data_IF_473795623018
#
_entry.id   IF_473795623018
#
_cell.length_a   1.000
_cell.length_b   1.000
_cell.length_c   1.000
_cell.angle_alpha   90.00
_cell.angle_beta   90.00
_cell.angle_gamma   90.00
#
_symmetry.space_group_name_H-M   'P 1'
#
loop_
_entity.id
_entity.type
_entity.pdbx_description
1 polymer ?
#
# COMPACT_ATOMS: atom_id res chain seq x y z
N UNK A 1 29.94 -17.50 11.41
CA UNK A 1 28.64 -17.22 12.34
C UNK A 1 27.13 -18.26 10.95
N UNK A 2 27.30 -19.17 10.91
CA UNK A 2 25.98 -19.77 10.02
C UNK A 2 24.59 -19.78 10.73
N UNK A 3 23.99 -18.81 9.87
CA UNK A 3 22.51 -18.67 10.02
C UNK A 3 21.39 -20.49 10.09
N UNK A 4 21.08 -20.54 10.80
CA UNK A 4 19.79 -21.45 11.48
C UNK A 4 19.06 -21.45 10.17
N UNK A 5 18.76 -20.44 9.56
CA UNK A 5 17.46 -20.42 8.54
C UNK A 5 17.97 -18.96 8.60
N UNK A 6 17.15 -18.64 6.98
CA UNK A 6 16.82 -17.59 6.06
C UNK A 6 15.43 -17.07 5.74
N UNK A 7 15.00 -15.73 5.71
CA UNK A 7 13.63 -15.00 5.11
C UNK A 7 13.48 -16.64 3.80
N UNK A 8 11.90 -16.76 3.96
CA UNK A 8 11.53 -17.38 2.75
C UNK A 8 11.74 -17.04 1.28
N UNK A 9 11.91 -17.97 0.50
CA UNK A 9 12.18 -17.14 -0.66
C UNK A 9 10.58 -16.38 -1.49
N UNK A 10 10.76 -14.98 -1.95
CA UNK A 10 9.26 -14.19 -2.33
C UNK A 10 9.42 -13.68 -1.29
N UNK A 11 9.62 -13.56 0.60
CA UNK A 11 9.87 -12.53 1.16
C UNK A 11 10.64 -12.05 1.56
N UNK A 12 10.23 -10.74 2.34
CA UNK A 12 11.77 -9.34 2.78
C UNK A 12 11.28 -8.88 3.82
N UNK A 13 12.38 -8.72 4.51
CA UNK A 13 12.19 -8.23 6.14
C UNK A 13 12.59 -6.59 5.68
N UNK A 14 11.56 -5.94 5.99
CA UNK A 14 11.65 -4.62 6.47
C UNK A 14 12.00 -3.82 7.65
N UNK A 15 13.37 -3.88 7.44
CA UNK A 15 14.09 -3.41 8.79
C UNK A 15 14.64 -1.58 8.74
N UNK A 16 14.88 -1.35 10.19
CA UNK A 16 15.22 0.11 10.04
C UNK A 16 16.15 0.44 9.11
N UNK A 17 16.07 2.19 8.79
CA UNK A 17 16.55 2.55 7.45
C UNK A 17 15.37 2.14 6.41
N UNK A 18 14.84 1.35 5.80
CA UNK A 18 13.71 1.19 5.30
C UNK A 18 12.53 1.49 5.61
N UNK A 19 12.30 1.19 7.11
CA UNK A 19 10.88 0.80 7.51
C UNK A 19 10.15 2.53 7.86
N UNK A 20 11.15 3.68 7.67
CA UNK A 20 10.82 5.04 7.64
C UNK A 20 10.07 5.22 6.36
N UNK A 21 10.80 4.93 5.19
CA UNK A 21 9.93 5.12 3.81
C UNK A 21 8.77 4.16 3.59
N UNK A 22 8.42 3.33 4.42
CA UNK A 22 6.88 3.21 4.29
C UNK A 22 5.93 3.50 5.29
N UNK A 23 6.45 3.77 6.22
CA UNK A 23 5.49 5.02 7.22
C UNK A 23 5.10 5.89 6.28
N UNK A 24 5.99 6.89 5.59
CA UNK A 24 5.71 7.94 5.07
C UNK A 24 4.66 7.35 3.87
N UNK A 25 4.30 6.52 3.36
CA UNK A 25 4.07 6.00 2.38
C UNK A 25 2.62 5.83 2.70
N UNK A 26 3.05 4.81 3.51
CA UNK A 26 0.83 4.63 4.59
C UNK A 26 0.63 5.73 5.04
N UNK A 27 1.27 6.57 5.33
CA UNK A 27 0.77 7.60 6.34
C UNK A 27 0.09 8.46 5.25
N UNK A 28 0.42 8.67 4.15
CA UNK A 28 0.11 9.56 2.80
C UNK A 28 -1.50 8.29 1.92
N UNK A 29 -1.32 7.16 2.12
CA UNK A 29 -2.47 6.25 1.70
C UNK A 29 -3.82 6.35 2.69
N UNK A 30 -3.13 6.37 4.21
CA UNK A 30 -3.83 6.29 4.91
C UNK A 30 -5.19 8.15 4.89
N UNK A 31 -4.22 8.70 5.44
CA UNK A 31 -4.38 10.19 4.83
C UNK A 31 -5.23 10.83 3.84
N UNK A 32 -5.15 10.25 3.08
CA UNK A 32 -6.22 9.94 1.49
C UNK A 32 -7.13 9.41 1.57
N UNK A 33 -7.33 8.11 2.68
CA UNK A 33 -8.78 7.87 2.24
C UNK A 33 -9.15 8.53 3.54
N UNK A 34 -9.07 8.34 4.58
CA UNK A 34 -9.66 9.21 5.45
C UNK A 34 -10.25 10.55 4.77
N UNK A 35 -9.62 11.35 4.03
CA UNK A 35 -10.01 12.71 3.45
C UNK A 35 -11.54 12.49 2.66
N UNK A 36 -11.31 11.19 2.41
CA UNK A 36 -12.48 10.54 0.94
C UNK A 36 -13.60 9.92 2.26
N UNK A 37 -13.75 10.24 3.50
CA UNK A 37 -14.13 9.31 4.27
C UNK A 37 -14.70 7.98 4.21
N UNK A 38 -13.22 7.05 3.97
CA UNK A 38 -13.43 5.61 4.04
C UNK A 38 -12.34 5.33 5.91
N UNK A 39 -12.66 4.93 6.34
CA UNK A 39 -13.01 3.99 7.80
C UNK A 39 -11.84 2.70 7.47
N UNK A 40 -10.57 2.58 7.95
CA UNK A 40 -10.12 1.72 8.36
C UNK A 40 -11.04 0.04 8.80
N UNK A 41 -10.38 -0.71 8.14
CA UNK A 41 -10.91 -2.52 8.40
C UNK A 41 -9.28 -3.24 8.34
N UNK A 42 -9.59 -3.77 9.32
CA UNK A 42 -8.59 -4.92 9.27
C UNK A 42 -9.34 -6.06 9.73
N UNK A 43 -8.92 -7.13 8.72
CA UNK A 43 -9.30 -8.38 8.84
C UNK A 43 -8.61 -9.32 9.25
N UNK A 44 -8.69 -10.94 9.37
CA UNK A 44 -7.86 -11.64 9.40
C UNK A 44 -6.54 -12.51 8.36
N UNK A 45 -5.53 -11.99 9.02
CA UNK A 45 -4.36 -13.22 7.96
C UNK A 45 -5.26 -13.62 7.00
N UNK A 46 -5.70 -15.29 7.87
CA UNK A 46 -6.20 -16.80 7.13
C UNK A 46 -8.13 -16.48 7.05
N UNK A 47 -8.44 -16.98 6.01
CA UNK A 47 -9.92 -17.09 6.06
C UNK A 47 -10.29 -18.43 5.49
N UNK A 48 -11.89 -19.10 5.73
CA UNK A 48 -11.70 -20.10 4.99
C UNK A 48 -11.57 -20.29 3.38
N UNK A 49 -11.02 -21.37 3.08
CA UNK A 49 -10.76 -21.10 1.58
C UNK A 49 -12.03 -21.19 0.53
N UNK A 50 -12.77 -21.62 1.20
CA UNK A 50 -14.33 -21.46 0.26
C UNK A 50 -14.91 -19.63 -0.11
N UNK A 51 -14.34 -19.13 1.02
CA UNK A 51 -14.33 -17.21 0.53
C UNK A 51 -13.69 -16.98 -0.85
N UNK A 52 -12.48 -17.60 -0.87
CA UNK A 52 -11.78 -17.04 -2.09
C UNK A 52 -12.16 -17.91 -3.26
N UNK A 53 -12.55 -19.55 -3.11
CA UNK A 53 -13.25 -20.17 -4.42
C UNK A 53 -14.64 -19.44 -4.64
N UNK A 54 -15.18 -18.86 -3.92
CA UNK A 54 -16.25 -17.93 -4.49
C UNK A 54 -16.29 -16.54 -5.19
N UNK A 55 -15.05 -15.79 -4.27
CA UNK A 55 -15.35 -14.63 -4.34
C UNK A 55 -14.50 -14.21 -5.63
N UNK A 56 -13.01 -15.04 -5.44
CA UNK A 56 -12.10 -14.71 -6.64
C UNK A 56 -11.97 -15.24 -7.84
N UNK A 57 -13.34 -16.36 -8.13
CA UNK A 57 -13.17 -17.45 -9.39
C UNK A 57 -12.20 -18.24 -8.99
N UNK A 58 -13.01 -19.67 -9.38
CA UNK A 58 -11.85 -21.09 -9.48
C UNK A 58 -11.46 -20.87 -10.86
N UNK A 59 -11.57 -19.93 -11.69
CA UNK A 59 -10.77 -19.97 -13.31
C UNK A 59 -9.63 -18.95 -13.07
N UNK A 60 -9.23 -18.62 -12.07
CA UNK A 60 -8.06 -17.10 -11.89
C UNK A 60 -6.79 -18.12 -11.46
N UNK A 61 -5.79 -17.82 -12.42
CA UNK A 61 -4.87 -18.23 -11.55
C UNK A 61 -4.30 -18.36 -9.84
N UNK A 62 -5.03 -17.08 -9.29
CA UNK A 62 -5.18 -16.87 -7.80
C UNK A 62 -5.30 -17.96 -7.19
N UNK A 63 -6.64 -18.44 -7.53
CA UNK A 63 -7.30 -19.37 -6.81
C UNK A 63 -6.39 -20.66 -7.63
N UNK A 64 -6.01 -21.57 -9.01
CA UNK A 64 -5.39 -21.98 -9.30
C UNK A 64 -4.56 -23.22 -8.86
N UNK A 65 -3.60 -21.91 -8.87
CA UNK A 65 -1.92 -21.85 -8.68
C UNK A 65 -1.32 -21.50 -7.56
N UNK A 66 -1.61 -20.05 -6.76
CA UNK A 66 -1.55 -19.34 -6.26
C UNK A 66 -1.93 -19.04 -4.41
N UNK A 67 -3.33 -19.72 -4.24
CA UNK A 67 -3.01 -20.03 -2.62
C UNK A 67 -2.55 -20.49 -1.86
N UNK A 68 -2.05 -20.30 -0.61
CA UNK A 68 -1.63 -20.78 0.20
C UNK A 68 -2.54 -21.76 1.32
N UNK A 69 -2.94 -22.57 0.98
CA UNK A 69 -4.03 -23.56 1.47
C UNK A 69 -3.57 -24.37 2.75
N UNK A 70 -4.09 -25.15 3.76
CA UNK A 70 -3.96 -25.65 4.78
C UNK A 70 -5.06 -26.34 5.21
N UNK A 71 -4.39 -27.17 6.22
CA UNK A 71 -5.55 -27.75 6.68
C UNK A 71 -5.17 -27.45 8.19
N UNK A 72 -6.16 -26.52 9.02
CA UNK A 72 -6.14 -26.78 10.47
C UNK A 72 -6.48 -27.81 11.38
N UNK A 73 -6.25 -27.82 12.62
CA UNK A 73 -5.88 -28.84 13.74
C UNK A 73 -7.33 -29.54 13.47
N UNK A 74 -8.10 -28.70 13.23
CA UNK A 74 -9.98 -29.23 13.38
C UNK A 74 -10.20 -29.73 11.69
N UNK A 75 -9.12 -30.19 11.13
CA UNK A 75 -9.46 -30.15 9.01
C UNK A 75 -10.29 -29.13 8.81
N UNK A 76 -10.29 -28.17 8.97
CA UNK A 76 -10.60 -27.01 8.18
C UNK A 76 -10.07 -26.75 7.09
N UNK A 77 -10.25 -26.55 6.21
CA UNK A 77 -9.81 -26.02 4.96
C UNK A 77 -9.55 -24.59 5.14
N UNK A 78 -8.09 -23.43 5.37
CA UNK A 78 -8.23 -22.35 5.46
C UNK A 78 -7.03 -22.11 4.32
N UNK A 79 -7.13 -21.03 4.31
CA UNK A 79 -5.82 -19.90 3.31
C UNK A 79 -5.76 -18.80 3.64
N UNK A 80 -3.89 -18.44 3.45
CA UNK A 80 -4.12 -17.14 3.90
C UNK A 80 -4.11 -16.27 2.59
N UNK A 81 -4.66 -15.03 3.13
CA UNK A 81 -5.59 -14.54 1.84
C UNK A 81 -4.76 -13.78 1.03
N UNK A 82 -5.01 -13.83 -0.38
CA UNK A 82 -4.21 -13.83 -1.74
C UNK A 82 -4.49 -12.51 -1.87
N UNK A 83 -5.90 -11.77 -1.07
CA UNK A 83 -6.57 -10.05 -1.90
C UNK A 83 -7.32 -9.51 -0.86
N UNK A 84 -7.14 -8.14 -0.65
CA UNK A 84 -8.24 -7.88 0.56
C UNK A 84 -9.97 -8.10 0.55
N UNK A 85 -9.88 -7.78 -0.59
CA UNK A 85 -11.28 -7.61 -1.16
C UNK A 85 -12.51 -8.70 -0.61
N UNK A 86 -12.36 -10.25 -1.12
CA UNK A 86 -13.66 -11.24 -0.52
C UNK A 86 -13.51 -11.00 1.57
N UNK A 87 -12.13 -10.47 2.59
CA UNK A 87 -12.08 -10.31 3.25
C UNK A 87 -13.25 -9.43 4.16
N UNK A 88 -12.90 -7.72 3.03
CA UNK A 88 -13.91 -6.98 3.71
C UNK A 88 -15.26 -6.79 3.37
N UNK A 89 -15.29 -7.80 2.30
CA UNK A 89 -16.84 -8.37 1.84
C UNK A 89 -17.50 -9.20 3.14
N UNK A 90 -17.18 -9.77 3.61
CA UNK A 90 -17.08 -10.99 4.71
C UNK A 90 -16.86 -9.84 5.99
N UNK A 91 -16.35 -9.42 6.35
CA UNK A 91 -16.33 -8.35 7.29
C UNK A 91 -17.49 -7.34 7.26
N UNK A 92 -18.00 -6.88 6.09
CA UNK A 92 -19.20 -5.86 6.32
C UNK A 92 -20.88 -6.83 6.56
N UNK A 93 -20.65 -8.08 6.10
CA UNK A 93 -21.89 -8.70 5.75
C UNK A 93 -21.92 -9.33 7.50
N UNK A 94 -20.88 -9.98 7.86
CA UNK A 94 -20.80 -10.46 9.18
C UNK A 94 -21.08 -9.27 10.39
N UNK A 95 -20.09 -7.90 10.25
CA UNK A 95 -20.76 -7.41 11.21
C UNK A 95 -21.79 -6.13 11.21
N UNK A 96 -22.50 -6.62 9.94
CA UNK A 96 -24.21 -5.63 9.60
C UNK A 96 -23.58 -4.48 9.80
N UNK A 97 -22.16 -3.89 8.90
CA UNK A 97 -21.91 -2.63 8.73
C UNK A 97 -22.99 -1.55 7.91
N UNK A 98 -23.88 -2.09 6.86
CA UNK A 98 -24.18 -1.56 6.08
C UNK A 98 -25.88 -1.48 6.90
N UNK A 99 -25.70 -1.47 7.87
CA UNK A 99 -27.11 -1.23 8.85
C UNK A 99 -27.07 0.43 9.29
N UNK A 100 -25.47 0.85 9.39
CA UNK A 100 -25.51 2.49 9.31
C UNK A 100 -26.10 3.22 8.00
N UNK A 101 -26.15 2.56 7.10
CA UNK A 101 -26.40 3.35 6.03
C UNK A 101 -25.30 2.89 4.83
N UNK A 102 -25.41 3.26 3.70
CA UNK A 102 -24.70 3.42 2.55
C UNK A 102 -24.92 4.76 1.91
N UNK A 103 -22.90 5.04 1.26
CA UNK A 103 -22.18 4.25 0.82
C UNK A 103 -21.21 3.56 2.26
N UNK A 104 -21.27 2.46 2.24
CA UNK A 104 -19.79 2.15 3.52
C UNK A 104 -18.94 1.89 2.53
N UNK A 105 -17.77 2.45 3.19
CA UNK A 105 -16.33 3.09 2.60
C UNK A 105 -15.36 2.43 3.59
N UNK A 106 -14.29 1.59 3.13
CA UNK A 106 -13.19 0.60 3.71
C UNK A 106 -12.48 0.75 2.97
N UNK A 107 -11.46 0.96 4.09
CA UNK A 107 -10.05 0.93 3.50
C UNK A 107 -8.54 -0.07 4.49
N UNK A 108 -7.93 -0.68 3.70
CA UNK A 108 -7.05 -1.37 4.63
C UNK A 108 -5.89 -1.35 4.38
N UNK A 109 -4.67 -1.49 4.84
CA UNK A 109 -3.27 -1.88 4.81
C UNK A 109 -2.58 -2.82 5.22
N UNK A 110 -2.53 -4.23 4.29
CA UNK A 110 -2.77 -5.08 4.68
C UNK A 110 -1.40 -6.50 3.82
N UNK A 111 -0.79 -7.37 4.64
CA UNK A 111 -0.43 -8.73 3.76
C UNK A 111 -1.16 -9.49 3.22
N UNK A 112 -0.95 -9.43 1.58
CA UNK A 112 -1.65 -10.61 1.11
C UNK A 112 -0.22 -11.66 0.76
N UNK A 113 -0.99 -12.69 0.59
CA UNK A 113 0.40 -14.47 0.05
C UNK A 113 -0.17 -14.97 -1.24
N UNK A 114 1.00 -14.53 -2.06
CA UNK A 114 1.27 -15.52 -3.56
C UNK A 114 1.96 -16.25 -3.36
N UNK A 115 1.13 -17.77 -3.75
CA UNK A 115 2.24 -18.84 -4.46
C UNK A 115 2.81 -18.29 -5.80
N UNK A 116 4.15 -17.04 -6.26
CA UNK A 116 3.94 -16.98 -7.18
C UNK A 116 5.50 -17.20 -7.76
N UNK A 117 5.94 -17.50 -8.89
CA UNK A 117 7.66 -17.19 -8.88
C UNK A 117 8.04 -15.95 -8.52
N UNK A 118 8.97 -15.43 -7.74
CA UNK A 118 9.67 -14.43 -7.37
C UNK A 118 9.78 -13.22 -8.72
N UNK A 119 9.89 -12.06 -8.71
CA UNK A 119 10.52 -11.15 -9.63
C UNK A 119 10.44 -9.93 -9.42
N UNK A 120 11.11 -8.80 -9.89
CA UNK A 120 10.76 -7.44 -9.37
C UNK A 120 9.23 -7.32 -9.69
N UNK A 121 8.96 -6.74 -8.29
CA UNK A 121 7.20 -5.95 -7.98
C UNK A 121 6.67 -7.25 -8.03
N UNK A 122 7.14 -8.40 -7.50
CA UNK A 122 6.51 -9.73 -7.53
C UNK A 122 6.92 -10.75 -6.55
N UNK A 123 6.35 -10.35 -5.28
CA UNK A 123 6.75 -11.27 -3.72
C UNK A 123 5.80 -12.49 -3.70
N UNK A 124 6.23 -12.81 -2.79
CA UNK A 124 5.53 -14.14 -1.90
C UNK A 124 4.40 -13.58 -0.85
N UNK A 125 4.96 -12.61 -0.13
CA UNK A 125 4.08 -11.68 0.61
C UNK A 125 4.23 -10.77 0.12
N UNK A 126 3.13 -9.89 -0.38
CA UNK A 126 3.36 -8.61 -0.66
C UNK A 126 2.19 -7.75 0.08
N UNK A 127 2.04 -6.23 0.17
CA UNK A 127 1.64 -4.92 0.54
C UNK A 127 0.92 -4.50 -0.02
N UNK A 128 -0.70 -4.47 0.00
CA UNK A 128 -1.49 -3.69 -0.52
C UNK A 128 -2.43 -2.97 0.36
N UNK A 129 -2.39 -1.57 -0.15
CA UNK A 129 -3.29 -0.53 0.16
C UNK A 129 -4.70 -0.62 -0.69
N UNK A 130 -5.94 -0.74 -0.03
CA UNK A 130 -6.71 -1.16 -0.55
C UNK A 130 -7.60 -0.55 -0.34
N UNK A 131 -9.00 0.15 -0.84
CA UNK A 131 -10.03 0.45 -0.68
C UNK A 131 -11.45 0.08 -1.52
N UNK A 132 -12.43 -0.33 -0.45
CA UNK A 132 -14.15 -0.94 -0.98
C UNK A 132 -14.97 0.24 -0.46
N UNK A 133 -15.75 0.08 -1.96
CA UNK A 133 -17.17 1.14 -1.61
C UNK A 133 -18.25 0.18 -1.77
N UNK A 134 -19.21 -0.26 -0.89
CA UNK A 134 -20.10 -0.68 -0.68
C UNK A 134 -21.83 0.03 -0.90
N UNK A 135 -22.96 -0.19 -1.65
CA UNK A 135 -23.58 0.44 -2.32
C UNK A 135 -23.93 1.94 -2.75
N UNK A 136 -22.84 2.06 -3.40
CA UNK A 136 -22.42 3.26 -4.59
C UNK A 136 -23.01 3.08 -5.51
N UNK A 137 -24.21 2.92 -6.64
CA UNK A 137 -24.26 2.78 -7.82
C UNK A 137 -23.68 3.64 -9.06
N UNK A 138 -23.82 4.71 -8.70
CA UNK A 138 -23.76 5.99 -9.38
C UNK A 138 -21.91 5.86 -10.26
N UNK A 139 -21.53 6.68 -11.59
CA UNK A 139 -20.91 6.56 -11.98
C UNK A 139 -20.09 7.58 -10.88
N UNK A 140 -20.27 8.40 -10.33
CA UNK A 140 -19.54 9.50 -9.53
C UNK A 140 -18.63 8.83 -8.69
N UNK A 141 -19.40 7.51 -8.32
CA UNK A 141 -18.25 6.67 -7.02
C UNK A 141 -17.10 6.07 -7.87
N UNK A 142 -16.82 5.71 -9.22
CA UNK A 142 -15.99 5.57 -9.69
C UNK A 142 -14.80 6.44 -10.11
N UNK A 143 -15.12 7.50 -10.43
CA UNK A 143 -14.60 8.10 -10.84
C UNK A 143 -13.50 9.10 -9.79
N UNK A 144 -14.58 9.06 -8.36
CA UNK A 144 -14.36 9.46 -6.70
C UNK A 144 -13.06 8.39 -5.82
N UNK A 145 -13.05 7.23 -6.43
CA UNK A 145 -12.49 6.25 -6.02
C UNK A 145 -10.90 6.34 -6.87
N UNK A 146 -10.67 6.39 -8.30
CA UNK A 146 -9.82 6.70 -9.49
C UNK A 146 -9.04 7.76 -8.80
N UNK A 147 -9.93 9.21 -8.91
CA UNK A 147 -9.20 10.54 -8.51
C UNK A 147 -8.81 10.29 -7.19
N UNK A 148 -9.19 9.62 -5.79
CA UNK A 148 -8.45 9.61 -4.70
C UNK A 148 -7.00 8.50 -4.89
N UNK A 149 -6.95 7.46 -5.60
CA UNK A 149 -5.62 7.25 -5.96
C UNK A 149 -4.69 7.78 -6.73
N UNK A 150 -4.75 8.35 -7.56
CA UNK A 150 -3.83 9.52 -8.19
C UNK A 150 -3.52 10.95 -7.39
N UNK A 151 -4.65 11.13 -6.81
CA UNK A 151 -4.38 12.16 -5.57
C UNK A 151 -3.51 11.75 -4.80
N UNK A 152 -3.25 10.51 -4.25
CA UNK A 152 -2.37 9.96 -3.43
C UNK A 152 -0.59 9.59 -4.20
N UNK A 153 -1.00 9.62 -5.15
CA UNK A 153 0.34 9.11 -5.77
C UNK A 153 0.85 10.23 -6.40
N UNK A 154 0.40 11.37 -6.80
CA UNK A 154 0.64 12.99 -6.44
C UNK A 154 1.30 13.41 -5.33
N UNK A 155 0.51 12.95 -4.39
CA UNK A 155 1.17 13.39 -2.81
C UNK A 155 2.43 12.58 -2.73
N UNK A 156 2.50 11.47 -3.15
CA UNK A 156 4.03 10.83 -2.88
C UNK A 156 4.90 11.25 -3.68
N UNK A 157 4.81 12.44 -4.57
CA UNK A 157 5.38 12.65 -5.84
C UNK A 157 5.89 11.64 -7.26
N UNK A 158 4.65 10.92 -6.92
CA UNK A 158 4.95 9.80 -8.35
C UNK A 158 4.43 10.86 -9.20
N UNK A 159 5.09 11.05 -10.57
CA UNK A 159 4.43 11.19 -11.74
C UNK A 159 4.15 10.94 -13.27
N UNK A 160 4.88 9.85 -12.98
CA UNK A 160 4.68 8.97 -14.15
C UNK A 160 3.69 7.72 -14.32
N UNK A 161 3.28 7.89 -13.52
CA UNK A 161 1.61 7.10 -13.26
C UNK A 161 0.36 7.33 -14.29
N UNK A 162 0.43 6.52 -14.67
CA UNK A 162 -1.21 6.81 -16.00
C UNK A 162 -2.25 6.17 -15.49
N UNK A 163 -3.39 6.28 -15.88
CA UNK A 163 -4.22 5.97 -16.01
C UNK A 163 -5.22 5.04 -17.21
N UNK A 164 -5.20 3.72 -17.27
CA UNK A 164 -5.82 2.76 -18.17
C UNK A 164 -7.81 2.39 -17.48
N UNK A 165 -8.27 2.37 -18.44
CA UNK A 165 -9.75 2.44 -18.28
C UNK A 165 -10.04 1.26 -18.99
N UNK A 166 -11.41 0.30 -18.83
CA UNK A 166 -12.02 0.39 -19.45
C UNK A 166 -13.70 -0.17 -18.72
N UNK A 167 -14.33 -0.62 -19.65
CA UNK A 167 -15.94 -1.18 -19.08
C UNK A 167 -15.79 -2.78 -19.88
N UNK A 168 -15.91 -3.62 -18.78
CA UNK A 168 -15.94 -5.29 -19.04
C UNK A 168 -17.57 -5.24 -19.13
N UNK A 169 -18.53 -5.04 -19.57
CA UNK A 169 -20.10 -4.93 -19.20
C UNK A 169 -20.72 -5.23 -17.89
N UNK A 170 -21.77 -5.43 -18.10
CA UNK A 170 -22.71 -6.06 -17.34
C UNK A 170 -22.53 -7.81 -17.70
N UNK A 171 -23.64 -8.67 -16.98
CA UNK A 171 -23.43 -10.10 -16.95
C UNK A 171 -24.33 -10.38 -18.48
N UNK A 172 -25.11 -9.60 -18.48
CA UNK A 172 -25.29 -9.39 -20.20
C UNK A 172 -24.84 -9.47 -21.27
N UNK A 173 -23.96 -8.22 -21.02
CA UNK A 173 -23.28 -7.64 -22.41
C UNK A 173 -22.00 -8.61 -22.77
N UNK A 174 -21.84 -9.32 -21.50
CA UNK A 174 -20.34 -10.26 -21.48
C UNK A 174 -21.20 -11.42 -22.38
N UNK A 175 -22.53 -12.21 -21.76
CA UNK A 175 -22.80 -13.02 -22.86
C UNK A 175 -22.52 -12.99 -24.31
N UNK A 176 -22.93 -11.93 -24.87
CA UNK A 176 -22.12 -11.81 -26.45
C UNK A 176 -21.21 -11.47 -26.33
N UNK A 177 -20.14 -10.94 -25.99
CA UNK A 177 -19.07 -10.77 -25.87
C UNK A 177 -18.13 -11.97 -25.82
N UNK A 178 -18.59 -12.88 -24.83
CA UNK A 178 -17.93 -14.20 -24.59
C UNK A 178 -18.15 -15.16 -26.16
N UNK A 179 -19.20 -15.25 -26.35
CA UNK A 179 -19.69 -16.14 -27.76
C UNK A 179 -18.94 -15.47 -28.96
N UNK A 180 -18.78 -14.44 -29.28
CA UNK A 180 -17.61 -13.56 -30.24
C UNK A 180 -16.66 -13.33 -30.06
N UNK A 181 -16.09 -13.55 -28.44
CA UNK A 181 -14.09 -13.80 -28.12
C UNK A 181 -13.93 -15.67 -28.48
N UNK A 182 -15.47 -16.78 -28.35
CA UNK A 182 -15.06 -18.16 -28.28
C UNK A 182 -15.31 -18.22 -30.27
N UNK A 183 -15.89 -17.60 -30.81
CA UNK A 183 -15.75 -17.97 -32.28
C UNK A 183 -14.58 -17.19 -32.60
N UNK A 184 -13.86 -15.89 -32.34
CA UNK A 184 -12.94 -15.76 -33.00
C UNK A 184 -11.92 -16.47 -32.27
N UNK A 185 -11.18 -17.00 -31.16
CA UNK A 185 -10.29 -17.57 -31.13
C UNK A 185 -10.49 -19.10 -30.96
N UNK A 186 -11.31 -19.79 -31.34
CA UNK A 186 -11.53 -20.68 -32.14
C UNK A 186 -10.83 -21.22 -33.10
N UNK A 187 -10.95 -20.24 -34.21
CA UNK A 187 -10.85 -20.15 -35.52
C UNK A 187 -9.51 -19.61 -35.87
N UNK A 188 -8.53 -19.20 -34.59
CA UNK A 188 -6.99 -19.48 -34.36
C UNK A 188 -6.69 -20.25 -33.13
N UNK A 189 -7.24 -21.23 -32.82
CA UNK A 189 -6.66 -22.56 -31.78
C UNK A 189 -5.70 -22.75 -32.14
N UNK A 190 -4.63 -23.01 -33.27
CA UNK A 190 -3.14 -23.30 -33.04
C UNK A 190 -2.01 -22.38 -32.94
N UNK A 191 -2.87 -20.79 -32.85
CA UNK A 191 -1.74 -20.29 -32.48
C UNK A 191 -1.94 -19.79 -30.99
N UNK A 192 -2.63 -20.36 -30.25
CA UNK A 192 -3.06 -20.32 -28.60
C UNK A 192 -1.81 -20.66 -28.09
N UNK A 193 -1.63 -20.68 -26.61
CA UNK A 193 -1.03 -21.56 -25.78
C UNK A 193 -1.24 -21.99 -25.23
N UNK A 194 -1.23 -23.38 -24.99
CA UNK A 194 -1.87 -24.98 -23.58
C UNK A 194 -2.84 -24.05 -22.56
N UNK A 195 -2.18 -22.59 -21.89
CA UNK A 195 -2.90 -22.24 -21.35
C UNK A 195 -4.12 -21.36 -21.63
N UNK A 196 -4.08 -20.81 -22.95
CA UNK A 196 -5.22 -20.22 -23.32
C UNK A 196 -6.37 -21.02 -23.89
N UNK A 197 -5.36 -22.57 -24.53
CA UNK A 197 -6.36 -23.31 -24.88
C UNK A 197 -7.87 -23.58 -24.04
N UNK A 198 -7.06 -23.80 -22.53
CA UNK A 198 -8.02 -24.09 -21.28
C UNK A 198 -9.21 -22.99 -21.34
N UNK A 199 -8.15 -21.78 -20.81
CA UNK A 199 -9.60 -20.57 -20.87
C UNK A 199 -10.22 -20.45 -21.74
N UNK A 200 -10.11 -20.63 -22.96
CA UNK A 200 -10.87 -20.50 -24.20
C UNK A 200 -12.35 -21.21 -23.92
N UNK A 201 -12.45 -22.34 -23.32
CA UNK A 201 -13.79 -23.31 -23.02
C UNK A 201 -14.16 -22.76 -21.61
N UNK A 202 -13.49 -21.98 -20.40
CA UNK A 202 -14.06 -21.85 -19.49
C UNK A 202 -14.22 -20.49 -18.90
N UNK A 203 -13.16 -19.07 -19.61
CA UNK A 203 -13.59 -18.03 -19.84
C UNK A 203 -12.54 -17.26 -20.84
N UNK A 204 -13.08 -16.94 -21.98
CA UNK A 204 -12.21 -16.55 -23.04
C UNK A 204 -12.10 -15.28 -23.02
N UNK A 205 -12.23 -14.31 -22.09
CA UNK A 205 -11.66 -12.78 -21.74
C UNK A 205 -10.72 -12.99 -21.12
N UNK A 206 -10.11 -14.53 -20.40
CA UNK A 206 -8.64 -14.07 -19.46
C UNK A 206 -7.34 -14.44 -20.74
N UNK A 207 -7.57 -15.00 -21.98
CA UNK A 207 -6.55 -14.82 -23.16
C UNK A 207 -6.41 -13.75 -23.44
N UNK A 208 -6.92 -12.36 -23.05
CA UNK A 208 -6.73 -11.00 -23.59
C UNK A 208 -5.24 -10.57 -22.67
N UNK A 209 -5.33 -11.31 -21.65
CA UNK A 209 -4.58 -11.05 -20.64
C UNK A 209 -3.15 -12.39 -20.54
N UNK A 210 -3.38 -12.67 -21.50
CA UNK A 210 -2.19 -13.49 -21.61
C UNK A 210 -0.54 -13.12 -22.07
N UNK A 211 0.64 -13.65 -21.35
CA UNK A 211 1.60 -12.95 -21.54
C UNK A 211 2.71 -13.44 -22.86
N UNK A 212 1.97 -14.61 -23.28
CA UNK A 212 2.45 -15.33 -24.16
C UNK A 212 2.84 -14.67 -25.44
N UNK A 213 3.83 -13.72 -26.18
CA UNK A 213 3.92 -12.67 -27.46
C UNK A 213 2.99 -13.97 -28.46
N UNK A 214 2.92 -14.81 -28.66
CA UNK A 214 1.70 -15.60 -29.57
C UNK A 214 0.36 -15.63 -29.50
N UNK A 215 0.01 -15.38 -28.18
CA UNK A 215 -1.34 -14.79 -27.87
C UNK A 215 -1.31 -13.32 -27.88
N UNK A 216 -0.33 -12.83 -27.33
CA UNK A 216 -0.60 -11.09 -27.82
C UNK A 216 -0.97 -10.92 -29.56
N UNK A 217 -0.36 -11.21 -29.87
CA UNK A 217 -0.19 -11.25 -31.52
C UNK A 217 -1.80 -11.49 -31.94
N UNK A 218 -2.43 -12.69 -31.70
CA UNK A 218 -3.55 -13.26 -31.92
C UNK A 218 -4.94 -11.77 -31.38
N UNK A 219 -4.49 -11.33 -29.74
CA UNK A 219 -5.28 -10.68 -28.93
C UNK A 219 -5.64 -9.42 -29.81
N UNK A 220 -4.70 -8.68 -30.63
CA UNK A 220 -4.41 -7.23 -30.75
C UNK A 220 -5.97 -7.40 -32.24
N UNK A 221 -6.56 -8.79 -32.93
CA UNK A 221 -7.56 -8.80 -33.79
C UNK A 221 -8.85 -9.23 -33.36
N UNK A 222 -8.73 -9.34 -31.68
CA UNK A 222 -9.60 -9.84 -31.05
C UNK A 222 -11.32 -8.61 -30.64
N UNK A 223 -12.42 -9.15 -30.89
CA UNK A 223 -13.58 -8.13 -30.48
C UNK A 223 -13.24 -7.11 -29.21
N UNK A 224 -13.57 -6.47 -29.97
CA UNK A 224 -13.36 -5.16 -28.30
C UNK A 224 -14.99 -5.25 -27.51
N UNK A 225 -14.64 -5.26 -26.34
CA UNK A 225 -16.36 -5.47 -25.30
C UNK A 225 -17.13 -4.02 -25.46
N UNK A 226 -16.41 -3.08 -25.50
CA UNK A 226 -17.30 -1.86 -26.20
C UNK A 226 -18.37 -1.72 -26.82
N UNK A 227 -18.07 -2.53 -28.09
CA UNK A 227 -19.25 -2.69 -29.12
C UNK A 227 -20.20 -3.86 -28.66
N UNK A 228 -19.86 -4.27 -27.35
CA UNK A 228 -21.01 -4.83 -26.58
C UNK A 228 -21.60 -4.71 -25.71
N UNK A 229 -21.33 -3.30 -25.40
CA UNK A 229 -21.95 -2.79 -24.04
C UNK A 229 -23.38 -2.28 -24.23
N UNK A 230 -24.30 -2.78 -23.50
CA UNK A 230 -25.85 -2.47 -23.50
C UNK A 230 -26.16 -0.73 -23.11
N UNK A 231 -26.92 -0.18 -23.42
CA UNK A 231 -27.41 1.26 -23.02
C UNK A 231 -26.62 2.09 -21.92
N UNK A 232 -27.35 1.14 -20.67
CA UNK A 232 -27.19 1.14 -19.39
C UNK A 232 -25.35 1.87 -19.15
N UNK A 233 -24.35 0.32 -19.58
CA UNK A 233 -23.27 0.26 -19.82
C UNK A 233 -22.27 1.13 -20.33
N UNK A 234 -22.67 1.52 -21.89
CA UNK A 234 -22.36 2.75 -22.37
C UNK A 234 -23.16 4.18 -21.64
N UNK A 235 -24.08 4.67 -20.92
CA UNK A 235 -24.30 5.51 -20.16
C UNK A 235 -23.11 5.79 -19.20
N UNK A 236 -23.16 4.77 -18.03
CA UNK A 236 -22.31 4.75 -16.93
C UNK A 236 -21.23 5.07 -17.17
N UNK A 237 -20.13 4.53 -18.48
CA UNK A 237 -18.80 4.20 -19.00
C UNK A 237 -18.56 5.57 -19.60
N UNK A 238 -19.39 6.47 -19.76
CA UNK A 238 -19.25 7.80 -20.48
C UNK A 238 -19.40 8.88 -19.44
N UNK A 239 -20.43 8.43 -18.38
CA UNK A 239 -20.34 9.28 -17.36
C UNK A 239 -18.99 9.20 -16.21
N UNK A 240 -18.50 8.05 -16.23
CA UNK A 240 -16.83 8.23 -15.46
C UNK A 240 -16.27 9.05 -16.19
N UNK A 241 -15.92 8.92 -17.55
CA UNK A 241 -15.32 9.20 -18.52
C UNK A 241 -15.62 11.18 -18.50
N UNK A 242 -16.29 11.70 -18.39
CA UNK A 242 -16.98 12.82 -17.94
C UNK A 242 -16.38 13.61 -16.62
N UNK A 243 -16.49 12.66 -15.22
CA UNK A 243 -16.31 13.54 -14.32
C UNK A 243 -14.50 13.01 -13.97
N UNK A 244 -14.00 12.42 -14.98
CA UNK A 244 -12.42 12.45 -14.86
C UNK A 244 -12.46 13.48 -15.84
N UNK A 245 -12.65 13.60 -16.86
CA UNK A 245 -12.46 15.21 -17.70
C UNK A 245 -12.47 15.87 -16.82
N UNK A 246 -13.46 16.51 -15.89
CA UNK A 246 -14.12 17.39 -15.46
C UNK A 246 -13.16 18.06 -14.22
N UNK A 247 -12.32 16.63 -13.85
CA UNK A 247 -11.43 17.01 -12.69
C UNK A 247 -9.99 16.90 -13.59
N UNK A 248 -9.60 17.00 -14.99
CA UNK A 248 -8.49 17.45 -15.49
C UNK A 248 -7.77 16.05 -15.55
N UNK A 249 -7.97 14.78 -15.32
CA UNK A 249 -7.42 13.54 -15.55
C UNK A 249 -7.60 13.11 -16.70
N UNK A 250 -6.04 12.97 -16.87
CA UNK A 250 -5.94 12.22 -18.18
C UNK A 250 -6.38 10.73 -18.51
N UNK A 251 -6.84 10.13 -19.36
CA UNK A 251 -6.76 8.60 -19.12
C UNK A 251 -6.88 8.40 -20.52
N UNK A 252 -6.41 6.60 -20.45
CA UNK A 252 -6.37 5.97 -22.32
C UNK A 252 -7.47 5.11 -21.97
N UNK A 253 -8.42 4.88 -22.82
CA UNK A 253 -9.22 3.66 -23.14
C UNK A 253 -8.67 2.63 -23.66
N UNK A 254 -8.16 1.53 -22.84
CA UNK A 254 -7.78 0.16 -23.14
C UNK A 254 -8.77 -1.19 -23.11
N UNK A 255 -9.59 -1.41 -25.00
CA UNK A 255 -10.11 -2.19 -24.68
C UNK A 255 -9.76 -3.56 -24.57
N UNK A 256 -8.23 -3.70 -24.36
CA UNK A 256 -8.24 -5.17 -24.05
C UNK A 256 -7.79 -5.42 -22.33
N UNK A 257 -8.21 -4.09 -21.67
CA UNK A 257 -8.22 -4.19 -20.34
C UNK A 257 -8.89 -5.18 -19.27
N UNK A 258 -8.36 -6.16 -19.39
CA UNK A 258 -8.89 -7.00 -17.94
C UNK A 258 -8.13 -7.48 -16.89
N UNK A 259 -9.22 -7.83 -15.80
CA UNK A 259 -8.33 -7.31 -14.16
C UNK A 259 -8.28 -9.07 -14.04
N UNK A 260 -7.55 -9.22 -13.21
CA UNK A 260 -6.82 -10.62 -12.81
C UNK A 260 -7.99 -11.59 -11.91
N UNK A 261 -9.11 -11.01 -11.43
CA UNK A 261 -9.77 -11.83 -10.64
C UNK A 261 -11.73 -11.89 -11.70
N UNK A 262 -12.27 -12.98 -11.49
CA UNK A 262 -13.29 -13.10 -12.18
C UNK A 262 -14.77 -12.12 -11.50
N UNK A 263 -14.76 -11.71 -10.61
CA UNK A 263 -15.93 -10.70 -9.72
C UNK A 263 -16.27 -9.60 -10.49
N UNK A 264 -15.42 -8.87 -11.52
CA UNK A 264 -15.49 -7.17 -11.45
C UNK A 264 -16.49 -7.15 -12.88
N UNK A 265 -17.37 -6.35 -12.77
CA UNK A 265 -18.31 -5.53 -13.29
C UNK A 265 -18.40 -4.22 -14.28
N UNK A 266 -19.19 -3.90 -15.19
CA UNK A 266 -19.00 -2.67 -15.71
C UNK A 266 -17.24 -1.94 -15.86
N UNK A 267 -16.74 -0.65 -14.96
CA UNK A 267 -15.79 -0.09 -14.96
C UNK A 267 -14.80 -0.85 -14.37
N UNK A 268 -13.55 -0.70 -15.34
CA UNK A 268 -12.35 -1.87 -14.85
C UNK A 268 -11.04 -0.26 -15.09
N UNK A 269 -10.23 -0.66 -14.29
CA UNK A 269 -8.93 0.39 -14.37
C UNK A 269 -7.95 0.09 -13.53
N UNK A 270 -6.55 0.07 -14.57
CA UNK A 270 -5.25 0.08 -13.81
C UNK A 270 -4.41 1.41 -13.87
N UNK A 271 -3.44 1.62 -13.12
CA UNK A 271 -2.19 2.38 -12.78
C UNK A 271 -1.29 2.10 -13.22
N UNK A 272 -0.72 2.09 -14.52
CA UNK A 272 0.70 1.89 -15.36
C UNK A 272 1.89 2.76 -14.88
N UNK A 273 2.88 2.47 -14.29
CA UNK A 273 4.04 3.25 -14.14
C UNK A 273 4.88 3.13 -15.30
N UNK A 274 5.61 4.36 -16.43
CA UNK A 274 5.94 4.36 -17.12
C UNK A 274 7.18 3.42 -16.64
N UNK A 275 8.01 3.80 -16.24
CA UNK A 275 9.33 4.23 -15.20
C UNK A 275 9.77 2.75 -14.95
N UNK A 276 8.47 1.55 -14.54
CA UNK A 276 9.07 0.19 -13.93
C UNK A 276 8.33 -0.41 -15.23
N UNK A 277 7.51 -0.10 -16.46
CA UNK A 277 6.76 -1.13 -17.41
C UNK A 277 5.90 -2.09 -17.01
N UNK A 278 5.11 -1.62 -15.57
CA UNK A 278 4.09 -2.44 -15.07
C UNK A 278 3.23 -1.72 -13.99
N UNK A 279 1.61 -2.17 -13.41
CA UNK A 279 0.58 -1.61 -13.46
C UNK A 279 1.42 -1.57 -11.97
N UNK A 280 1.07 -0.60 -10.88
CA UNK A 280 1.00 -0.22 -9.70
C UNK A 280 0.03 -0.92 -8.64
N UNK A 281 -1.29 -1.18 -9.45
CA UNK A 281 -2.37 -1.53 -9.10
C UNK A 281 -3.38 -1.34 -9.94
N UNK A 282 -4.86 -1.32 -9.66
CA UNK A 282 -5.65 -0.98 -10.01
C UNK A 282 -7.02 -1.71 -9.76
N UNK A 283 -7.91 -1.50 -9.91
CA UNK A 283 -9.81 -1.97 -9.74
C UNK A 283 -10.82 -1.68 -10.47
N UNK A 284 -12.07 -1.87 -9.81
CA UNK A 284 -12.97 -1.79 -10.64
C UNK A 284 -14.65 -2.11 -10.21
N UNK A 285 -15.38 -1.95 -11.03
CA UNK A 285 -16.79 -2.60 -9.85
C UNK A 285 -16.64 -3.85 -9.34
N UNK A 286 -17.72 -4.49 -8.87
CA UNK A 286 -18.01 -5.58 -8.60
C UNK A 286 -19.70 -5.92 -7.70
N UNK A 287 -20.02 -5.63 -8.54
CA UNK A 287 -21.95 -5.58 -8.19
C UNK A 287 -22.35 -6.72 -7.58
N UNK A 288 -21.85 -7.79 -7.92
CA UNK A 288 -22.83 -9.08 -8.18
C UNK A 288 -21.66 -10.09 -6.59
N UNK A 289 -20.87 -9.48 -6.08
CA UNK A 289 -20.04 -9.92 -4.94
C UNK A 289 -20.47 -9.87 -4.03
N UNK A 290 -21.19 -9.20 -3.36
CA UNK A 290 -21.64 -9.03 -2.14
C UNK A 290 -23.11 -9.97 -2.15
N UNK A 291 -23.77 -10.09 -3.01
CA UNK A 291 -24.65 -11.32 -3.35
C UNK A 291 -24.15 -13.05 -3.25
N UNK A 292 -22.67 -13.06 -3.86
CA UNK A 292 -22.01 -14.39 -3.55
C UNK A 292 -21.56 -15.02 -2.44
N UNK A 293 -21.69 -13.58 -1.50
CA UNK A 293 -21.10 -14.20 0.01
C UNK A 293 -22.71 -14.02 0.47
N UNK A 294 -23.91 -14.23 -0.12
CA UNK A 294 -25.07 -14.55 0.70
C UNK A 294 -25.44 -13.24 1.41
N UNK A 295 -25.25 -12.10 0.99
CA UNK A 295 -25.84 -10.84 0.95
C UNK A 295 -26.86 -10.19 -0.27
N UNK A 296 -27.76 -9.38 0.06
CA UNK A 296 -28.43 -8.76 -0.44
C UNK A 296 -27.79 -8.12 -1.89
N UNK A 297 -28.46 -8.05 -3.31
CA UNK A 297 -27.59 -7.44 -4.09
C UNK A 297 -27.34 -6.15 -4.06
N UNK A 298 -25.74 -5.68 -3.87
CA UNK A 298 -25.67 -4.79 -3.19
C UNK A 298 -24.32 -4.17 -4.61
N UNK A 299 -24.21 -2.96 -5.14
CA UNK A 299 -23.35 -2.29 -6.07
C UNK A 299 -21.85 -2.46 -5.08
N UNK A 300 -20.52 -3.24 -5.54
CA UNK A 300 -19.63 -2.92 -5.11
C UNK A 300 -18.28 -2.29 -6.35
N UNK A 301 -17.60 -1.83 -5.34
CA UNK A 301 -16.21 -1.15 -6.24
C UNK A 301 -15.39 -0.62 -5.13
N UNK A 302 -13.81 -0.99 -5.76
CA UNK A 302 -12.49 -0.65 -4.98
C UNK A 302 -11.39 -0.98 -5.85
N UNK A 303 -10.21 -1.06 -5.49
CA UNK A 303 -8.68 -0.69 -5.97
C UNK A 303 -8.06 -1.65 -4.83
N UNK A 304 -6.74 -1.72 -5.27
CA UNK A 304 -5.66 -3.10 -4.45
C UNK A 304 -4.54 -1.96 -5.27
N UNK A 305 -3.41 -1.65 -4.51
CA UNK A 305 -2.50 -0.87 -4.78
C UNK A 305 -1.43 -1.50 -4.41
N UNK A 306 -0.25 -2.28 -5.08
CA UNK A 306 1.16 -2.64 -4.52
C UNK A 306 2.01 -1.68 -4.09
N UNK A 307 1.64 -2.00 -2.60
CA UNK A 307 2.89 -0.94 -1.97
C UNK A 307 4.10 -1.22 -1.98
N UNK A 308 4.64 -2.59 -2.24
CA UNK A 308 5.99 -2.71 -2.82
C UNK A 308 6.27 -2.25 -4.39
N UNK A 309 5.32 -2.05 -5.16
CA UNK A 309 5.62 -1.90 -6.69
C UNK A 309 5.73 -0.15 -6.64
N UNK A 310 5.12 0.29 -5.25
CA UNK A 310 5.06 1.94 -5.23
C UNK A 310 6.37 2.57 -4.84
N UNK A 311 6.78 1.32 -3.47
CA UNK A 311 8.12 2.00 -3.13
C UNK A 311 9.53 1.62 -4.44
N UNK A 312 8.88 0.74 -5.61
CA UNK A 312 9.96 0.52 -6.63
C UNK A 312 9.98 2.00 -7.50
N UNK A 313 8.64 2.83 -7.35
CA UNK A 313 8.17 3.79 -8.35
C UNK A 313 8.80 4.46 -7.95
N UNK A 314 8.81 4.97 -6.84
CA UNK A 314 9.43 6.25 -5.85
C UNK A 314 10.90 6.39 -6.00
N UNK A 315 11.58 4.84 -5.84
CA UNK A 315 13.23 4.35 -6.00
C UNK A 315 13.32 4.88 -7.12
N UNK A 316 12.70 4.51 -8.45
CA UNK A 316 13.03 4.79 -9.72
C UNK A 316 13.87 6.16 -10.36
N UNK A 317 12.19 7.16 -9.73
CA UNK A 317 12.24 8.25 -9.45
C UNK A 317 12.94 9.17 -9.24
N UNK A 318 13.89 8.32 -8.41
CA UNK A 318 14.87 9.24 -6.96
C UNK A 318 13.40 10.43 -6.41
N UNK A 319 12.89 9.96 -6.09
CA UNK A 319 11.81 10.61 -4.77
C UNK A 319 12.39 10.83 -3.97
N UNK A 320 12.28 12.04 -3.17
CA UNK A 320 13.15 12.15 -1.65
C UNK A 320 12.19 11.87 -0.08
N UNK A 321 12.68 10.67 0.50
CA UNK A 321 11.64 10.78 1.91
C UNK A 321 12.35 11.47 2.83
N UNK A 322 11.34 12.27 3.47
CA UNK A 322 11.59 13.19 4.40
C UNK A 322 12.38 12.23 5.75
N UNK A 323 13.34 12.61 6.14
CA UNK A 323 14.48 11.72 7.17
C UNK A 323 14.31 12.37 8.38
N UNK A 324 13.37 11.62 9.13
CA UNK A 324 13.25 12.03 10.30
C UNK A 324 14.20 11.90 11.41
N UNK A 325 14.54 12.64 12.30
CA UNK A 325 15.68 12.50 13.45
C UNK A 325 15.02 11.31 14.02
N UNK A 326 16.14 9.96 14.00
CA UNK A 326 16.13 8.64 14.58
C UNK A 326 16.63 9.20 16.24
N UNK A 327 17.28 10.06 16.34
CA UNK A 327 17.69 10.68 17.78
C UNK A 327 17.91 12.35 17.72
N UNK A 328 16.98 13.20 18.34
CA UNK A 328 17.07 14.63 18.35
C UNK A 328 18.30 14.89 19.65
N UNK A 329 18.35 13.88 20.60
CA UNK A 329 19.17 14.61 21.71
C UNK A 329 20.09 13.34 22.49
N UNK A 330 21.65 12.65 21.95
CA UNK A 330 22.24 11.73 22.94
C UNK A 330 23.02 12.47 23.88
N UNK A 331 22.77 11.89 25.19
CA UNK A 331 23.18 11.84 26.31
C UNK A 331 24.40 11.14 26.63
N UNK A 332 25.65 11.32 26.55
CA UNK A 332 26.95 10.84 27.10
C UNK A 332 27.18 10.87 28.37
N UNK A 333 27.86 10.10 29.20
CA UNK A 333 27.73 9.27 30.39
C UNK A 333 28.79 8.74 30.98
N UNK A 334 29.64 9.78 31.86
CA UNK A 334 30.77 9.32 32.59
C UNK A 334 30.27 9.11 34.33
N UNK A 335 30.62 7.69 34.37
CA UNK A 335 30.21 7.40 36.19
C UNK A 335 28.32 7.33 36.21
N UNK A 336 28.53 6.67 37.39
CA UNK A 336 27.17 6.30 37.54
C UNK A 336 25.99 7.22 38.25
N UNK A 337 26.33 8.19 38.65
CA UNK A 337 25.45 9.48 39.15
C UNK A 337 24.99 10.42 37.63
N UNK A 338 25.92 10.37 37.15
CA UNK A 338 25.60 10.85 35.39
C UNK A 338 24.59 10.02 34.90
N UNK A 339 24.94 8.67 35.01
CA UNK A 339 23.96 7.53 34.15
C UNK A 339 22.34 8.16 34.79
N UNK A 340 22.24 7.93 36.33
CA UNK A 340 21.15 8.25 36.86
C UNK A 340 20.41 9.73 36.34
N UNK A 341 21.21 10.78 35.90
CA UNK A 341 20.55 11.98 35.73
C UNK A 341 20.20 11.87 34.12
N UNK A 342 21.16 11.17 33.40
CA UNK A 342 20.89 11.02 32.01
C UNK A 342 19.43 10.88 32.30
N UNK A 343 19.51 9.35 32.75
CA UNK A 343 17.56 8.46 32.65
C UNK A 343 16.76 9.50 33.07
N UNK A 344 17.07 10.43 34.20
CA UNK A 344 15.73 11.06 34.17
C UNK A 344 15.40 12.32 33.15
N UNK A 345 16.34 12.87 32.88
CA UNK A 345 16.47 13.71 31.78
C UNK A 345 15.35 13.24 30.34
N UNK A 346 16.16 11.89 29.86
CA UNK A 346 15.37 11.27 28.88
C UNK A 346 13.76 11.15 28.96
N UNK A 347 13.56 10.10 29.92
CA UNK A 347 12.33 10.89 30.50
C UNK A 347 11.28 11.69 30.29
N UNK A 348 12.47 12.85 30.71
CA UNK A 348 11.54 14.56 30.59
C UNK A 348 11.28 14.60 28.63
N UNK A 349 12.56 14.17 27.91
CA UNK A 349 12.58 14.69 26.51
C UNK A 349 11.19 13.58 26.07
N UNK A 350 11.27 12.36 26.55
CA UNK A 350 9.96 11.39 25.74
C UNK A 350 9.41 11.86 26.52
N UNK A 351 8.48 12.50 27.49
CA UNK A 351 7.62 13.05 27.84
C UNK A 351 7.10 14.12 27.07
N UNK A 352 8.13 14.69 26.29
CA UNK A 352 7.46 15.78 25.86
C UNK A 352 7.78 15.69 23.80
N UNK A 353 7.70 14.17 23.56
CA UNK A 353 7.70 13.51 22.10
C UNK A 353 8.75 13.72 21.54
N UNK A 354 9.97 14.19 22.57
CA UNK A 354 11.59 14.10 21.88
C UNK A 354 12.37 12.95 21.57
N UNK A 355 12.83 12.70 20.74
CA UNK A 355 13.41 11.21 20.40
C UNK A 355 14.80 11.52 21.37
N UNK A 356 15.35 11.05 22.14
CA UNK A 356 16.43 10.84 23.22
C UNK A 356 16.72 9.43 23.44
N UNK A 357 18.44 9.59 23.57
CA UNK A 357 19.17 8.45 23.77
C UNK A 357 20.18 8.39 24.54
N UNK A 358 20.69 7.80 25.21
CA UNK A 358 21.76 7.50 26.12
C UNK A 358 23.00 6.00 26.10
N UNK A 359 23.71 5.95 26.95
CA UNK A 359 24.60 4.65 26.86
C UNK A 359 24.13 3.42 27.62
N UNK A 360 23.43 2.60 26.86
CA UNK A 360 22.85 1.44 27.59
C UNK A 360 23.79 0.07 27.55
N UNK A 361 25.09 0.60 26.89
CA UNK A 361 25.92 -0.70 26.94
C UNK A 361 27.47 -0.17 27.95
N UNK A 362 27.41 0.09 28.50
CA UNK A 362 28.49 0.40 29.42
C UNK A 362 30.13 0.76 28.66
N UNK A 363 29.57 1.92 27.38
CA UNK A 363 31.06 2.41 26.64
C UNK A 363 31.34 3.46 27.15
N UNK A 364 32.77 3.58 27.00
CA UNK A 364 33.30 4.81 27.25
C UNK A 364 32.98 6.13 26.32
N UNK A 365 33.39 7.02 27.38
CA UNK A 365 32.65 8.43 25.85
C UNK A 365 33.37 8.48 24.69
N UNK A 366 34.60 8.07 24.43
CA UNK A 366 34.96 8.28 23.10
C UNK A 366 33.82 7.26 22.59
N UNK A 367 33.70 6.37 22.86
CA UNK A 367 32.96 5.52 22.15
C UNK A 367 31.42 5.66 21.83
N UNK A 368 30.71 6.23 22.94
CA UNK A 368 29.59 7.15 23.30
C UNK A 368 29.23 7.90 22.20
N UNK A 369 30.13 9.14 21.98
CA UNK A 369 30.26 10.19 21.14
C UNK A 369 30.33 9.26 19.84
N UNK A 370 31.18 8.35 19.40
CA UNK A 370 31.14 7.60 18.17
C UNK A 370 30.33 7.26 17.98
N UNK A 371 29.19 6.97 18.77
CA UNK A 371 27.74 5.90 18.69
C UNK A 371 26.63 6.97 18.05
N UNK A 372 27.01 8.43 19.27
CA UNK A 372 26.26 9.32 18.44
C UNK A 372 26.33 9.79 17.31
N UNK A 373 27.20 9.95 16.63
CA UNK A 373 27.41 9.96 15.47
C UNK A 373 26.88 9.02 14.62
N UNK A 374 27.27 8.21 14.80
CA UNK A 374 26.69 6.75 14.03
C UNK A 374 24.92 6.58 13.75
N UNK A 375 24.59 6.76 14.82
CA UNK A 375 22.97 6.77 14.83
C UNK A 375 22.32 8.49 14.45
N UNK A 376 23.39 9.37 14.27
CA UNK A 376 22.94 10.55 13.30
C UNK A 376 22.14 11.52 14.58
N UNK A 377 22.49 11.56 15.68
CA UNK A 377 22.28 12.23 16.65
C UNK A 377 22.01 13.79 16.27
N UNK A 378 21.16 14.54 16.36
CA UNK A 378 21.16 16.10 16.39
C UNK A 378 21.98 16.74 17.06
N UNK A 379 21.81 16.55 18.45
CA UNK A 379 22.30 17.11 19.38
C UNK A 379 23.60 16.30 20.28
N UNK A 380 24.19 16.05 20.85
CA UNK A 380 25.07 15.89 21.72
C UNK A 380 25.34 16.40 23.46
N UNK A 381 25.34 16.20 24.01
CA UNK A 381 25.43 16.44 25.73
C UNK A 381 26.73 15.61 26.64
N UNK A 382 27.31 15.90 27.00
CA UNK A 382 28.13 14.82 28.32
C UNK A 382 27.72 15.33 29.77
N UNK A 383 27.89 14.46 30.07
CA UNK A 383 27.22 14.50 31.89
C UNK A 383 28.58 13.75 32.45
N UNK A 384 29.33 14.60 33.61
CA UNK A 384 29.97 13.85 34.46
C UNK A 384 30.00 14.76 35.52
N UNK A 385 31.05 14.53 36.61
CA UNK A 385 30.74 14.95 37.99
C UNK A 385 30.93 16.97 37.64
N UNK A 386 31.54 17.05 37.14
CA UNK A 386 31.56 18.89 36.78
C UNK A 386 29.80 19.35 36.44
N UNK A 387 29.39 18.79 35.53
CA UNK A 387 28.29 18.71 35.33
C UNK A 387 26.89 18.72 36.00
N UNK A 388 27.20 17.82 36.95
CA UNK A 388 26.11 17.86 37.52
C UNK A 388 26.62 18.37 39.10
N UNK A 389 27.39 18.90 38.80
CA UNK A 389 27.64 20.28 40.42
C UNK A 389 27.30 21.27 39.67
N UNK A 390 27.86 21.63 38.61
CA UNK A 390 27.46 22.98 37.83
C UNK A 390 25.66 23.53 37.63
N UNK A 391 24.85 21.92 37.45
CA UNK A 391 23.65 21.95 36.78
C UNK A 391 23.35 22.47 36.00
N UNK A 392 24.70 22.55 35.07
CA UNK A 392 24.87 22.72 33.68
C UNK A 392 25.60 22.00 32.75
N UNK A 393 25.15 21.62 31.46
CA UNK A 393 25.83 21.29 30.36
C UNK A 393 25.82 21.32 28.62
N UNK A 394 26.79 21.59 28.31
CA UNK A 394 26.97 22.03 26.81
C UNK A 394 25.85 21.15 25.61
N UNK A 395 24.99 21.29 25.70
CA UNK A 395 24.31 21.05 24.26
C UNK A 395 25.59 21.40 23.04
N UNK A 396 25.92 20.36 21.92
CA UNK A 396 26.26 20.49 21.07
C UNK A 396 25.49 19.86 20.32
N UNK A 397 25.24 20.88 18.46
CA UNK A 397 24.91 21.12 17.63
C UNK A 397 25.99 19.50 16.88
N UNK A 398 25.27 18.82 16.08
CA UNK A 398 26.34 18.09 15.56
C UNK A 398 26.58 17.84 13.92
N UNK A 399 25.84 18.92 13.79
CA UNK A 399 26.01 19.81 12.45
C UNK A 399 26.89 20.75 12.14
N UNK A 400 26.40 21.91 12.82
CA UNK A 400 27.13 22.77 13.05
C UNK A 400 28.75 23.10 13.66
N UNK A 401 28.69 21.80 15.22
CA UNK A 401 29.47 22.13 16.11
C UNK A 401 29.20 22.93 17.01
N UNK A 402 28.43 23.91 16.88
CA UNK A 402 27.91 24.73 18.08
C UNK A 402 27.86 24.36 19.24
N UNK A 403 27.73 24.83 20.32
CA UNK A 403 27.94 24.80 21.80
C UNK A 403 26.93 25.77 22.50
N UNK A 404 26.28 25.35 23.40
CA UNK A 404 25.33 26.10 24.00
C UNK A 404 25.25 25.76 25.18
N UNK A 405 25.68 25.99 26.86
CA UNK A 405 24.78 25.21 27.75
C UNK A 405 23.42 25.94 27.93
N UNK A 406 23.02 24.25 28.66
CA UNK A 406 22.15 24.12 28.83
C UNK A 406 21.75 23.75 30.69
N UNK A 407 20.90 24.04 30.99
CA UNK A 407 20.37 23.48 32.40
C UNK A 407 19.78 22.16 32.32
N UNK A 408 20.30 21.48 32.98
CA UNK A 408 20.43 20.18 33.53
C UNK A 408 19.21 19.31 34.59
N UNK A 409 18.23 20.45 34.67
CA UNK A 409 17.59 20.26 36.07
C UNK A 409 16.02 20.87 35.90
N UNK A 410 14.96 19.87 35.72
CA UNK A 410 13.74 20.27 35.95
C UNK A 410 12.90 21.26 34.08
N UNK A 411 11.69 21.90 34.45
CA UNK A 411 11.42 22.60 33.50
C UNK A 411 12.44 23.42 32.47
N UNK A 412 13.38 24.29 33.10
CA UNK A 412 14.51 24.69 32.49
C UNK A 412 15.29 24.33 31.72
N UNK A 413 15.54 22.63 31.99
CA UNK A 413 16.06 21.75 31.02
C UNK A 413 15.25 22.01 29.59
N UNK A 414 14.18 21.27 29.81
CA UNK A 414 13.42 21.69 28.31
C UNK A 414 13.17 22.88 27.93
N UNK A 415 12.74 24.08 28.22
CA UNK A 415 12.61 25.24 27.92
C UNK A 415 13.91 25.68 27.02
N UNK A 416 15.46 25.39 27.75
CA UNK A 416 16.77 25.70 27.23
C UNK A 416 17.09 24.88 26.05
N UNK A 417 16.36 23.36 26.28
CA UNK A 417 16.24 22.59 24.69
C UNK A 417 15.64 22.76 23.42
N UNK A 418 14.23 23.44 24.02
CA UNK A 418 13.61 23.87 23.07
C UNK A 418 13.95 25.18 22.17
N UNK A 419 15.05 26.03 23.19
CA UNK A 419 15.46 27.26 22.70
C UNK A 419 16.48 27.47 21.78
N UNK A 420 17.46 25.99 22.54
CA UNK A 420 18.59 25.72 21.27
C UNK A 420 18.08 25.33 20.25
N UNK A 421 17.48 24.12 19.98
CA UNK A 421 16.38 23.37 19.20
C UNK A 421 15.91 24.10 17.91
N UNK A 422 15.32 25.43 18.42
CA UNK A 422 14.54 26.06 17.41
C UNK A 422 15.82 26.88 16.95
N UNK A 423 16.24 27.53 17.56
CA UNK A 423 17.52 28.32 16.78
C UNK A 423 18.02 27.65 16.26
N UNK A 424 18.48 26.38 16.25
CA UNK A 424 19.47 25.81 14.91
C UNK A 424 18.65 25.64 14.07
N UNK A 425 17.36 25.77 13.69
CA UNK A 425 16.29 24.97 12.36
C UNK A 425 16.45 26.05 11.44
N UNK A 426 17.13 26.24 10.91
CA UNK A 426 17.01 27.21 9.38
C UNK A 426 15.96 27.55 8.97
N UNK A 427 14.37 27.96 9.27
CA UNK A 427 13.47 27.77 8.95
C UNK A 427 13.16 27.88 7.01
N UNK A 428 14.46 28.18 6.67
CA UNK A 428 14.11 27.71 5.13
C UNK A 428 14.42 26.50 4.55
N UNK A 429 13.10 26.27 4.03
CA UNK A 429 13.03 24.64 2.82
C UNK A 429 12.70 23.43 3.51
N UNK A 430 11.91 23.23 4.55
CA UNK A 430 11.65 21.95 4.96
C UNK A 430 9.53 22.34 4.65
N UNK A 431 9.10 22.68 3.11
CA UNK A 431 7.86 22.25 2.71
C UNK A 431 6.94 20.97 3.88
N UNK A 432 6.28 21.86 4.68
CA UNK A 432 4.95 20.67 5.60
C UNK A 432 4.25 19.50 4.22
N UNK A 433 5.18 18.64 4.10
CA UNK A 433 3.98 17.62 3.66
C UNK A 433 2.62 17.14 4.58
N UNK A 434 1.98 17.75 4.93
CA UNK A 434 0.02 17.18 5.41
C UNK A 434 -0.57 16.97 4.49
#
# INVERSE_FOLDING_TARGET
MELITKAPKGTVDIVPGKAEKWQVMEDVFRSEAELNGFGEIRTPVFEHTELFLRGVGDTTDVVEKQMYTFEDKGGRSITLRPEGTAGAVRAMLENGLYNAGYPVKLYYLTSCYRYEKPQAGRLRELHQFGVEMFGAAEPVADAQIIAMALSAFKRLGLEDVGLQLNSIGCPECRKEYHKALKEYFTARKDQLCDTCLSRLERNPMRILDCKSPECQEVCKGAPKITDYLCEDCKAHFAKVQEFLTALGIEFEIDPGLVRGLDYYTRTVFEFPSKSLGFALGGGGRYDGLVEEFGGKPTPGLGFGLGLDRILMALEAQQVEFPQLPKCEMYIATMGEEAQKKAFLLLDELHRCGIPADTDLCGRGLKAQMKYAGKIGAKFTMVLGDNELQEGKAEMKNMKTGEKRKIAINGEDFINDYVTVSTEAEDFSQDGIFF
#
